data_IF_957419254905
#
_entry.id   IF_957419254905
#
_cell.length_a   1.000
_cell.length_b   1.000
_cell.length_c   1.000
_cell.angle_alpha   90.00
_cell.angle_beta   90.00
_cell.angle_gamma   90.00
#
_symmetry.space_group_name_H-M   'P 1'
#
loop_
_entity.id
_entity.type
_entity.pdbx_description
1 polymer ?
#
# COMPACT_ATOMS: atom_id res chain seq x y z
N UNK A 1 -28.28 6.69 -13.68
CA UNK A 1 -27.54 7.35 -14.36
C UNK A 1 -26.26 6.07 -13.57
N UNK A 2 -25.65 5.53 -13.96
CA UNK A 2 -24.36 4.47 -13.96
C UNK A 2 -23.77 5.38 -13.17
N UNK A 3 -23.17 5.59 -11.83
CA UNK A 3 -22.35 6.08 -11.35
C UNK A 3 -20.54 5.71 -10.85
N UNK A 4 -20.34 5.87 -12.38
CA UNK A 4 -18.83 5.66 -12.62
C UNK A 4 -17.60 6.08 -11.37
N UNK A 5 -17.31 4.83 -10.41
CA UNK A 5 -16.28 5.35 -9.71
C UNK A 5 -15.50 5.51 -10.22
N UNK A 6 -14.27 6.55 -9.87
CA UNK A 6 -13.05 6.94 -10.48
C UNK A 6 -11.92 5.48 -10.48
N UNK A 7 -11.47 5.64 -11.91
CA UNK A 7 -10.49 4.10 -12.01
C UNK A 7 -9.19 4.79 -10.81
N UNK A 8 -8.89 3.83 -10.16
CA UNK A 8 -7.48 4.22 -9.08
C UNK A 8 -7.09 2.86 -9.64
N UNK A 9 -5.46 3.26 -9.58
CA UNK A 9 -4.79 1.83 -9.89
C UNK A 9 -3.34 1.89 -9.18
N UNK A 10 -2.94 0.94 -8.21
CA UNK A 10 -1.98 1.15 -7.53
C UNK A 10 -0.52 0.36 -8.16
N UNK A 11 0.31 0.74 -7.94
CA UNK A 11 1.50 0.03 -8.28
C UNK A 11 2.35 -0.12 -7.58
N UNK A 12 3.02 -1.18 -6.63
CA UNK A 12 4.06 -1.77 -5.78
C UNK A 12 4.97 -2.41 -5.90
N UNK A 13 6.35 -1.47 -5.46
CA UNK A 13 7.54 -1.95 -5.57
C UNK A 13 8.08 -1.72 -4.10
N UNK A 14 8.73 -3.34 -3.77
CA UNK A 14 9.00 -3.73 -2.68
C UNK A 14 10.45 -3.86 -2.44
N UNK A 15 11.38 -3.70 -1.55
CA UNK A 15 12.71 -4.23 -1.33
C UNK A 15 12.84 -4.84 0.38
N UNK A 16 13.69 -5.26 0.23
CA UNK A 16 14.67 -5.92 1.65
C UNK A 16 14.87 -5.03 1.72
N UNK A 17 15.57 -4.74 3.33
CA UNK A 17 16.78 -3.66 3.53
C UNK A 17 17.48 -4.43 4.88
N UNK A 18 18.73 -5.44 4.27
CA UNK A 18 19.40 -5.91 4.74
C UNK A 18 20.07 -5.54 6.03
N UNK A 19 20.36 -3.93 5.81
CA UNK A 19 21.34 -3.09 6.91
C UNK A 19 20.13 -2.39 7.71
N UNK A 20 18.97 -2.66 7.83
CA UNK A 20 18.24 -2.62 9.45
C UNK A 20 17.78 -4.02 9.58
N UNK A 21 18.17 -4.87 8.79
CA UNK A 21 17.73 -6.34 9.07
C UNK A 21 18.18 -7.41 10.22
N UNK A 22 17.86 -8.04 11.10
CA UNK A 22 18.43 -9.10 11.44
C UNK A 22 17.85 -10.70 12.06
N UNK A 23 18.22 -11.52 10.96
CA UNK A 23 17.94 -12.56 10.46
C UNK A 23 17.46 -13.32 12.03
N UNK A 24 18.89 -13.42 12.42
CA UNK A 24 19.29 -14.28 13.99
C UNK A 24 18.07 -13.66 15.11
N UNK A 25 17.49 -12.63 14.75
CA UNK A 25 16.97 -11.82 15.88
C UNK A 25 15.41 -11.96 15.06
N UNK A 26 15.06 -12.70 13.95
CA UNK A 26 13.31 -12.60 13.32
C UNK A 26 13.19 -11.71 13.29
N UNK A 27 14.15 -10.96 12.56
CA UNK A 27 13.94 -9.00 12.26
C UNK A 27 13.98 -9.07 10.29
N UNK A 28 13.07 -8.75 9.97
CA UNK A 28 13.11 -8.63 8.39
C UNK A 28 12.97 -7.21 8.19
N UNK A 29 13.30 -6.61 7.71
CA UNK A 29 13.20 -4.93 7.26
C UNK A 29 12.36 -4.82 5.90
N UNK A 30 11.36 -4.31 5.37
CA UNK A 30 11.19 -4.57 3.97
C UNK A 30 10.46 -2.91 4.05
N UNK A 31 11.02 -2.23 2.84
CA UNK A 31 10.70 -0.93 2.25
C UNK A 31 9.93 -1.14 0.92
N UNK A 32 8.62 -0.42 0.75
CA UNK A 32 8.26 -0.36 -0.35
C UNK A 32 7.83 1.46 -0.58
N UNK A 33 7.56 1.02 -2.09
CA UNK A 33 7.20 2.47 -2.77
C UNK A 33 5.81 1.72 -3.50
N UNK A 34 4.83 2.79 -3.43
CA UNK A 34 3.60 3.27 -3.72
C UNK A 34 3.65 4.01 -4.63
N UNK A 35 2.58 3.84 -5.83
CA UNK A 35 2.26 4.87 -6.77
C UNK A 35 0.88 4.58 -6.75
N UNK A 36 0.29 5.72 -6.76
CA UNK A 36 -1.46 5.98 -6.88
C UNK A 36 -1.44 6.44 -7.97
N UNK A 37 -2.33 5.94 -9.02
CA UNK A 37 -2.51 6.61 -10.76
C UNK A 37 -3.89 6.73 -10.63
N UNK A 38 -4.31 8.08 -10.84
CA UNK A 38 -5.49 8.50 -11.19
C UNK A 38 -5.76 8.51 -12.37
N UNK A 39 -6.02 7.31 -12.91
CA UNK A 39 -6.92 6.79 -14.57
C UNK A 39 -8.26 7.46 -14.84
N UNK A 40 -8.84 8.54 -13.67
CA UNK A 40 -10.02 9.11 -14.21
C UNK A 40 -9.91 10.40 -14.43
N UNK A 41 -10.31 11.26 -15.18
CA UNK A 41 -10.42 12.46 -15.70
C UNK A 41 -10.70 13.71 -14.28
N UNK A 42 -11.38 13.46 -13.25
CA UNK A 42 -11.61 13.80 -12.23
C UNK A 42 -10.45 13.61 -10.96
N UNK A 43 -10.43 14.88 -10.14
CA UNK A 43 -9.53 14.73 -8.98
C UNK A 43 -10.12 13.69 -7.91
N UNK A 44 -9.40 13.04 -7.33
CA UNK A 44 -9.66 12.55 -5.90
C UNK A 44 -8.62 12.88 -5.03
N UNK A 45 -8.99 12.67 -3.33
CA UNK A 45 -8.31 13.24 -2.39
C UNK A 45 -8.19 11.40 -1.65
N UNK A 46 -7.02 10.88 -1.00
CA UNK A 46 -7.14 9.73 -0.33
C UNK A 46 -6.76 10.56 1.12
N UNK A 47 -7.82 10.02 2.11
CA UNK A 47 -8.17 10.55 3.03
C UNK A 47 -7.49 9.22 4.40
N UNK A 48 -7.57 8.03 4.17
CA UNK A 48 -7.03 7.06 4.83
C UNK A 48 -6.76 5.72 4.32
N UNK A 49 -5.95 4.79 4.51
CA UNK A 49 -5.52 3.64 4.48
C UNK A 49 -5.33 2.69 5.48
N UNK A 50 -5.95 0.99 5.29
CA UNK A 50 -5.69 0.19 5.99
C UNK A 50 -5.38 -1.06 4.96
N UNK A 51 -4.15 -1.27 6.00
CA UNK A 51 -3.29 -2.69 5.63
C UNK A 51 -3.62 -3.98 6.38
N UNK A 52 -3.78 -5.18 5.71
CA UNK A 52 -3.57 -6.52 6.50
C UNK A 52 -2.35 -7.41 5.75
N UNK A 53 -1.32 -7.55 6.87
CA UNK A 53 -0.17 -7.77 6.93
C UNK A 53 -0.09 -9.33 7.46
N UNK A 54 0.26 -10.46 6.23
CA UNK A 54 0.45 -11.46 6.95
C UNK A 54 1.91 -12.14 6.61
N UNK A 55 2.29 -12.57 7.67
CA UNK A 55 3.85 -13.65 7.64
C UNK A 55 3.31 -14.91 7.05
N UNK A 56 4.89 -15.48 7.32
CA UNK A 56 5.06 -16.66 6.16
C UNK A 56 4.27 -17.94 7.46
N UNK A 57 4.12 -17.38 9.11
CA UNK A 57 3.62 -18.36 9.42
C UNK A 57 2.07 -18.04 9.72
N UNK A 58 1.23 -17.46 8.74
CA UNK A 58 -0.13 -17.10 9.25
C UNK A 58 -0.34 -16.22 9.93
N UNK A 59 0.60 -15.44 10.82
CA UNK A 59 0.39 -14.22 11.62
C UNK A 59 -0.33 -13.06 11.02
N UNK A 60 -1.19 -12.46 11.11
CA UNK A 60 -2.16 -11.29 10.67
C UNK A 60 -1.84 -10.02 11.85
N UNK A 61 -1.74 -9.01 11.26
CA UNK A 61 -1.33 -7.54 11.79
C UNK A 61 -2.21 -6.46 10.94
N UNK A 62 -3.11 -6.02 11.60
CA UNK A 62 -3.74 -4.63 10.62
C UNK A 62 -3.45 -3.52 11.39
N UNK A 63 -3.05 -2.69 10.44
CA UNK A 63 -2.50 -1.20 10.79
C UNK A 63 -3.54 -0.40 9.58
N UNK A 64 -3.78 0.80 10.52
CA UNK A 64 -4.55 1.87 9.96
C UNK A 64 -4.00 3.35 10.36
N UNK A 65 -4.53 4.04 9.26
CA UNK A 65 -4.66 5.24 9.75
C UNK A 65 -5.03 6.48 8.40
N UNK A 66 -4.94 7.64 9.34
CA UNK A 66 -5.22 8.98 8.06
C UNK A 66 -4.04 8.76 7.42
N UNK A 67 -4.20 9.41 6.10
CA UNK A 67 -3.61 9.61 4.87
C UNK A 67 -2.74 8.87 4.36
N UNK A 68 -1.43 8.61 3.73
CA UNK A 68 -0.16 8.09 4.31
C UNK A 68 0.75 8.44 3.88
N UNK A 69 1.96 8.98 4.44
CA UNK A 69 3.02 8.88 5.16
C UNK A 69 3.00 10.59 5.75
N UNK A 70 1.89 10.88 6.77
CA UNK A 70 1.21 11.94 7.57
C UNK A 70 0.54 12.94 6.46
N UNK A 71 -0.09 12.61 5.21
CA UNK A 71 -0.16 13.60 4.31
C UNK A 71 -1.73 12.68 3.38
N UNK A 72 -2.70 13.63 2.95
CA UNK A 72 -3.83 13.09 2.49
C UNK A 72 -4.15 13.75 1.10
N UNK A 73 -3.23 13.32 -0.10
CA UNK A 73 -2.83 13.78 -1.11
C UNK A 73 -4.21 13.84 -2.30
N UNK A 74 -4.34 15.37 -2.71
CA UNK A 74 -5.15 15.34 -3.62
C UNK A 74 -4.12 15.21 -4.95
N UNK A 75 -4.87 13.72 -6.01
CA UNK A 75 -4.62 13.45 -7.15
C UNK A 75 -5.70 13.82 -8.23
N UNK A 76 -4.70 14.83 -9.10
CA UNK A 76 -5.52 15.18 -10.55
C UNK A 76 -5.53 13.67 -11.34
N UNK A 77 -7.10 14.45 -12.53
CA UNK A 77 -7.13 13.60 -13.26
C UNK A 77 -6.23 12.93 -14.07
N UNK A 78 -5.34 11.78 -14.44
CA UNK A 78 -4.34 11.45 -15.09
C UNK A 78 -3.54 11.61 -14.67
N UNK A 79 -3.29 12.05 -13.21
CA UNK A 79 -1.89 12.31 -12.45
C UNK A 79 -1.58 11.10 -11.66
N UNK A 80 -0.43 10.92 -11.13
CA UNK A 80 -0.20 10.10 -10.04
C UNK A 80 0.68 10.66 -8.90
N UNK A 81 0.39 9.86 -7.13
CA UNK A 81 1.30 10.17 -6.09
C UNK A 81 1.97 8.96 -5.82
N UNK A 82 3.61 9.19 -5.50
CA UNK A 82 4.42 8.14 -5.54
C UNK A 82 4.87 8.77 -3.78
N UNK A 83 4.97 7.36 -2.73
CA UNK A 83 5.50 7.76 -1.74
C UNK A 83 6.37 6.17 -1.09
N UNK A 84 6.87 6.65 -0.30
CA UNK A 84 7.79 5.13 0.18
C UNK A 84 7.60 5.40 1.83
N UNK A 85 7.06 3.76 2.20
CA UNK A 85 7.52 3.44 3.73
C UNK A 85 8.14 2.09 3.83
N UNK A 86 7.39 1.52 5.09
CA UNK A 86 8.49 0.63 5.56
C UNK A 86 8.00 -0.54 6.51
N UNK A 87 7.99 -1.55 6.43
CA UNK A 87 7.58 -2.82 7.62
C UNK A 87 8.24 -3.93 7.83
N UNK A 88 8.14 -3.93 9.17
CA UNK A 88 9.34 -4.96 9.89
C UNK A 88 8.29 -6.27 9.67
N UNK A 89 8.58 -7.21 9.96
CA UNK A 89 8.03 -8.84 9.49
C UNK A 89 8.98 -10.09 10.76
N UNK A 90 8.45 -10.70 10.94
CA UNK A 90 8.99 -12.12 12.12
C UNK A 90 9.86 -12.96 11.22
N UNK A 91 9.55 -13.16 9.75
CA UNK A 91 9.90 -14.03 8.82
C UNK A 91 10.26 -13.33 7.28
N UNK A 92 11.14 -14.28 6.71
CA UNK A 92 11.86 -13.81 5.72
C UNK A 92 10.45 -13.60 4.09
N UNK A 93 9.71 -13.63 4.47
CA UNK A 93 8.28 -13.73 3.32
C UNK A 93 7.28 -13.37 4.06
N UNK A 94 6.66 -12.40 3.51
CA UNK A 94 5.56 -12.28 3.86
C UNK A 94 3.99 -11.78 3.03
N UNK A 95 3.20 -11.37 3.09
CA UNK A 95 1.70 -10.69 2.27
C UNK A 95 1.62 -9.11 2.75
N UNK A 96 1.12 -8.21 1.96
CA UNK A 96 0.75 -6.74 2.11
C UNK A 96 0.00 -6.85 1.36
N UNK A 97 -1.96 -6.53 2.01
CA UNK A 97 -3.42 -6.59 1.00
C UNK A 97 -3.44 -4.95 2.05
N UNK A 98 -4.52 -4.77 1.55
CA UNK A 98 -5.68 -3.21 2.36
C UNK A 98 -5.89 -2.74 1.31
N UNK A 99 -6.65 -1.73 1.34
CA UNK A 99 -7.56 -0.18 0.74
C UNK A 99 -6.83 0.65 1.10
N UNK A 100 -7.33 1.81 0.22
CA UNK A 100 -7.65 2.94 0.41
C UNK A 100 -8.59 3.33 0.73
N UNK A 101 -9.52 4.44 1.76
CA UNK A 101 -10.56 5.41 1.53
C UNK A 101 -9.96 6.54 0.80
N UNK A 102 -10.83 6.80 -0.57
CA UNK A 102 -10.87 7.81 -0.97
C UNK A 102 -12.01 8.80 -0.77
N UNK A 103 -11.93 10.30 -1.50
CA UNK A 103 -12.82 11.20 -1.88
C UNK A 103 -12.49 11.32 -3.45
N UNK A 104 -13.74 11.53 -3.87
CA UNK A 104 -14.54 11.54 -5.59
C UNK A 104 -14.42 13.44 -5.66
N UNK A 105 -14.41 14.28 -6.46
CA UNK A 105 -14.49 15.46 -6.88
C UNK A 105 -15.70 16.21 -5.97
N UNK A 106 -16.62 15.13 -5.35
CA UNK A 106 -18.04 15.92 -5.20
C UNK A 106 -17.84 15.45 -3.76
N UNK A 107 -16.83 14.81 -3.21
CA UNK A 107 -16.96 14.33 -1.16
C UNK A 107 -17.37 13.15 -1.21
N UNK A 108 -17.81 12.02 -2.50
CA UNK A 108 -18.53 11.06 -2.00
C UNK A 108 -16.98 10.10 -1.78
N UNK A 109 -17.55 9.43 -0.85
CA UNK A 109 -16.52 8.03 -0.57
C UNK A 109 -15.91 7.03 -1.12
N UNK A 110 -15.12 6.59 -1.44
CA UNK A 110 -15.33 5.06 -2.30
C UNK A 110 -13.89 4.00 -2.04
N UNK A 111 -13.47 3.23 -2.04
CA UNK A 111 -12.93 2.50 -1.68
C UNK A 111 -12.06 2.00 -3.10
N UNK A 112 -10.56 1.83 -2.70
CA UNK A 112 -9.83 1.24 -4.07
C UNK A 112 -8.73 0.63 -3.05
N UNK A 113 -8.64 -1.02 -3.49
CA UNK A 113 -8.53 -2.06 -3.17
C UNK A 113 -6.61 -2.01 -3.37
N UNK A 114 -6.00 -2.88 -2.84
CA UNK A 114 -4.75 -3.00 -3.14
C UNK A 114 -4.58 -4.57 -2.82
N UNK A 115 -4.08 -5.06 -4.50
CA UNK A 115 -3.98 -6.21 -4.59
C UNK A 115 -2.86 -7.06 -3.65
N UNK A 116 -3.21 -8.33 -3.22
CA UNK A 116 -1.86 -8.68 -2.05
C UNK A 116 -0.58 -8.97 -2.90
N UNK A 117 0.34 -7.92 -2.27
CA UNK A 117 1.99 -8.31 -2.81
C UNK A 117 2.38 -8.57 -2.23
N UNK A 118 3.99 -9.42 -2.47
CA UNK A 118 4.89 -9.68 -1.81
C UNK A 118 5.83 -9.24 -1.24
N UNK A 119 6.15 -8.90 -0.01
CA UNK A 119 7.39 -8.99 0.91
C UNK A 119 8.20 -9.89 1.02
N UNK A 120 9.59 -10.12 -0.04
CA UNK A 120 10.45 -11.33 0.07
C UNK A 120 12.43 -10.95 0.19
N UNK A 121 12.96 -11.66 0.64
CA UNK A 121 14.37 -11.30 0.54
C UNK A 121 14.61 -11.75 -0.80
N UNK A 122 15.51 -11.08 -1.59
CA UNK A 122 15.98 -11.77 -2.98
C UNK A 122 15.81 -13.70 -2.81
N UNK A 123 15.40 -13.80 -3.96
CA UNK A 123 16.60 -15.52 -4.42
C UNK A 123 15.45 -16.64 -3.20
N UNK A 124 14.79 -16.24 -2.75
CA UNK A 124 14.21 -17.07 -1.56
C UNK A 124 12.51 -18.07 -2.54
N UNK A 125 12.19 -17.46 -3.45
CA UNK A 125 10.95 -18.08 -3.99
C UNK A 125 11.71 -18.44 -5.20
N UNK A 126 11.50 -19.69 -5.55
CA UNK A 126 12.14 -20.40 -7.05
C UNK A 126 10.55 -20.85 -7.40
#
# INVERSE_FOLDING_TARGET
MDVIQPCIKIQVHTKYIEEQSNPELQRYVFAYVITIKNLSQQTVQLISRRWLITDSNGKQMTVEGEGVVGQQPFISGSDEYTYSSGTALETPVGVMQGHYILLDEKGNEFITEIDPFRLAIPNVLN
#
